data_IF_403927849474
#
_entry.id   IF_403927849474
#
_cell.length_a   1.000
_cell.length_b   1.000
_cell.length_c   1.000
_cell.angle_alpha   90.00
_cell.angle_beta   90.00
_cell.angle_gamma   90.00
#
_symmetry.space_group_name_H-M   'P 1'
#
loop_
_entity.id
_entity.type
_entity.pdbx_description
1 polymer ?
#
# COMPACT_ATOMS: atom_id res chain seq x y z
N UNK A 1 3.83 -30.56 -7.44
CA UNK A 1 4.49 -29.31 -7.05
C UNK A 1 3.81 -27.65 -7.88
N UNK A 2 3.75 -26.68 -6.97
CA UNK A 2 3.03 -25.50 -6.92
C UNK A 2 3.74 -25.20 -7.77
N UNK A 3 3.77 -24.54 -9.14
CA UNK A 3 4.24 -23.57 -10.16
C UNK A 3 3.59 -22.33 -9.77
N UNK A 4 4.48 -21.44 -8.78
CA UNK A 4 3.91 -20.44 -9.07
C UNK A 4 4.33 -19.43 -10.34
N UNK A 5 3.71 -19.09 -11.00
CA UNK A 5 3.39 -18.28 -12.17
C UNK A 5 4.01 -16.89 -11.79
N UNK A 6 5.50 -16.79 -11.61
CA UNK A 6 5.90 -15.83 -11.63
C UNK A 6 6.52 -15.24 -13.01
N UNK A 7 5.81 -15.71 -14.19
CA UNK A 7 6.32 -14.96 -15.23
C UNK A 7 5.57 -14.25 -15.86
N UNK A 8 4.23 -14.05 -15.61
CA UNK A 8 3.70 -12.42 -16.25
C UNK A 8 4.06 -11.62 -16.04
N UNK A 9 4.73 -10.93 -15.09
CA UNK A 9 4.96 -10.06 -14.50
C UNK A 9 6.23 -9.37 -14.86
N UNK A 10 7.18 -10.42 -15.76
CA UNK A 10 8.56 -10.09 -16.50
C UNK A 10 8.17 -9.29 -18.23
N UNK A 11 7.02 -9.71 -18.48
CA UNK A 11 7.02 -10.18 -19.86
C UNK A 11 6.60 -8.59 -20.52
N UNK A 12 6.01 -7.89 -19.17
CA UNK A 12 5.57 -6.29 -18.94
C UNK A 12 6.21 -5.70 -19.67
N UNK A 13 6.41 -4.21 -20.36
CA UNK A 13 7.26 -3.08 -19.81
C UNK A 13 7.75 -2.84 -18.95
N UNK A 14 8.87 -2.16 -18.63
CA UNK A 14 9.48 -1.86 -17.74
C UNK A 14 9.01 -0.58 -16.82
N UNK A 15 7.84 -0.64 -17.29
CA UNK A 15 6.96 0.69 -16.44
C UNK A 15 5.67 0.23 -15.85
N UNK A 16 5.16 -0.87 -16.13
CA UNK A 16 3.99 -1.60 -15.81
C UNK A 16 3.22 -0.80 -14.69
N UNK A 17 2.86 0.79 -14.84
CA UNK A 17 1.91 1.42 -14.16
C UNK A 17 0.75 0.15 -13.71
N UNK A 18 0.08 -0.54 -12.14
CA UNK A 18 -0.57 -1.23 -11.91
C UNK A 18 -1.46 0.08 -11.60
N UNK A 19 -2.77 -0.06 -11.54
CA UNK A 19 -4.08 1.07 -11.36
C UNK A 19 -5.18 0.28 -10.28
N UNK A 20 -5.34 0.71 -8.92
CA UNK A 20 -6.12 0.04 -8.23
C UNK A 20 -7.21 0.09 -8.75
N UNK A 21 -8.08 -0.73 -9.16
CA UNK A 21 -9.58 -0.36 -9.10
C UNK A 21 -10.35 0.33 -8.72
N UNK A 22 -11.20 0.75 -9.04
CA UNK A 22 -12.28 1.79 -7.86
C UNK A 22 -13.28 1.37 -6.92
N UNK A 23 -13.52 0.12 -7.70
CA UNK A 23 -14.67 -0.74 -5.88
C UNK A 23 -13.44 -1.21 -5.11
N UNK A 24 -12.07 -1.27 -5.31
CA UNK A 24 -11.50 -1.48 -3.97
C UNK A 24 -11.01 -0.31 -3.34
N UNK A 25 -10.86 0.89 -3.86
CA UNK A 25 -10.32 2.35 -3.53
C UNK A 25 -11.65 2.97 -2.39
N UNK A 26 -13.06 2.67 -3.11
CA UNK A 26 -14.28 2.94 -2.68
C UNK A 26 -14.43 1.93 -1.22
N UNK A 27 -14.17 0.24 -1.56
CA UNK A 27 -14.33 -0.22 -0.18
C UNK A 27 -13.48 -0.02 0.72
N UNK A 28 -12.12 0.28 0.47
CA UNK A 28 -10.96 0.98 1.40
C UNK A 28 -11.81 1.77 2.14
N UNK A 29 -12.03 2.79 1.65
CA UNK A 29 -12.74 4.31 2.42
C UNK A 29 -13.82 3.70 2.57
N UNK A 30 -14.94 3.26 2.60
CA UNK A 30 -16.18 2.42 3.04
C UNK A 30 -15.66 1.83 4.13
N UNK A 31 -14.48 0.90 4.80
CA UNK A 31 -14.01 0.55 5.73
C UNK A 31 -13.30 1.04 6.61
N UNK A 32 -12.54 1.97 5.91
CA UNK A 32 -11.34 2.72 6.98
C UNK A 32 -11.78 4.14 7.54
N UNK A 33 -12.40 5.17 6.83
CA UNK A 33 -12.92 6.37 6.93
C UNK A 33 -13.60 6.55 8.31
N UNK A 34 -14.56 5.32 9.42
CA UNK A 34 -14.88 5.96 10.54
C UNK A 34 -13.50 5.60 11.55
N UNK A 35 -12.43 5.06 11.06
CA UNK A 35 -11.45 4.81 12.30
C UNK A 35 -10.53 6.48 12.09
N UNK A 36 -10.32 6.49 10.96
CA UNK A 36 -9.24 8.16 10.50
C UNK A 36 -10.50 8.96 10.85
N UNK A 37 -9.74 9.83 11.66
CA UNK A 37 -10.31 11.29 12.32
C UNK A 37 -10.08 12.02 11.28
N UNK A 38 -10.61 13.10 11.07
CA UNK A 38 -11.21 13.93 9.75
C UNK A 38 -11.08 15.60 10.83
N UNK A 39 -9.43 14.98 11.30
CA UNK A 39 -9.00 16.27 12.43
C UNK A 39 -8.04 17.45 11.46
N UNK A 40 -8.22 17.71 10.56
CA UNK A 40 -7.02 18.19 10.09
C UNK A 40 -6.00 16.99 9.38
N UNK A 41 -5.80 16.12 9.99
CA UNK A 41 -4.69 15.29 9.76
C UNK A 41 -4.79 14.94 7.71
N UNK A 42 -3.48 14.78 7.08
CA UNK A 42 -3.55 14.58 5.89
C UNK A 42 -3.79 13.28 5.55
N UNK A 43 -4.53 12.64 4.29
CA UNK A 43 -4.19 11.46 3.86
C UNK A 43 -2.98 11.43 2.24
N UNK A 44 -2.12 10.65 2.98
CA UNK A 44 -1.32 10.62 1.92
C UNK A 44 -1.04 9.31 0.82
N UNK A 45 -0.90 9.49 -0.46
CA UNK A 45 -0.33 8.10 -1.09
C UNK A 45 1.19 8.02 -1.80
N UNK A 46 2.54 7.47 -1.33
CA UNK A 46 3.57 7.96 -1.51
C UNK A 46 3.47 7.36 -3.30
N UNK A 47 2.98 6.83 -3.73
CA UNK A 47 2.99 6.60 -5.48
C UNK A 47 1.34 6.23 -6.02
N UNK A 48 1.04 7.77 -6.41
CA UNK A 48 -0.37 8.46 -5.78
C UNK A 48 -1.32 7.45 -7.81
N UNK A 49 -0.07 7.82 -8.41
CA UNK A 49 -0.47 7.54 -9.95
C UNK A 49 -1.61 8.14 -10.40
N UNK A 50 -2.30 7.75 -10.68
CA UNK A 50 -3.97 8.63 -11.18
C UNK A 50 -4.81 9.10 -10.18
N UNK A 51 -4.53 8.58 -9.01
CA UNK A 51 -5.16 8.93 -7.38
C UNK A 51 -6.36 8.29 -7.43
N UNK A 52 -6.33 6.60 -7.67
CA UNK A 52 -6.82 6.15 -7.14
C UNK A 52 -7.43 5.73 -6.35
N UNK A 53 -6.62 5.79 -5.27
CA UNK A 53 -6.95 5.35 -3.60
C UNK A 53 -7.30 6.88 -2.70
N UNK A 54 -6.77 7.36 -3.50
CA UNK A 54 -7.30 8.90 -2.86
C UNK A 54 -8.28 9.75 -3.05
N UNK A 55 -9.05 9.16 -4.37
CA UNK A 55 -10.01 9.65 -4.90
C UNK A 55 -11.21 9.45 -4.00
N UNK A 56 -12.05 8.77 -3.25
CA UNK A 56 -12.82 8.50 -2.36
C UNK A 56 -12.26 9.91 -1.45
N UNK A 57 -11.06 10.09 -0.76
CA UNK A 57 -10.82 10.71 0.72
C UNK A 57 -11.50 11.97 -0.21
N UNK A 58 -10.82 12.58 -0.96
CA UNK A 58 -10.86 13.94 -1.35
C UNK A 58 -12.22 14.35 -2.00
N UNK A 59 -13.18 13.12 -2.47
CA UNK A 59 -14.87 13.79 -2.50
C UNK A 59 -14.99 13.74 -1.26
N UNK A 60 -15.28 12.77 -0.34
CA UNK A 60 -15.40 13.49 1.23
C UNK A 60 -14.93 14.14 1.96
N UNK A 61 -14.39 15.22 1.41
CA UNK A 61 -13.75 16.23 2.02
C UNK A 61 -12.53 16.27 2.71
N UNK A 62 -12.05 15.09 3.09
CA UNK A 62 -10.43 15.04 3.35
C UNK A 62 -9.39 15.87 2.79
N UNK A 63 -8.31 16.15 3.51
CA UNK A 63 -7.64 16.54 2.78
C UNK A 63 -6.21 15.59 2.34
N UNK A 64 -5.93 15.85 1.19
CA UNK A 64 -5.41 14.38 0.60
C UNK A 64 -3.87 15.21 -0.21
N UNK A 65 -3.06 14.42 -0.06
CA UNK A 65 -1.15 15.04 -0.78
C UNK A 65 -1.05 13.34 -1.98
N UNK A 66 -1.29 13.50 -2.93
CA UNK A 66 -0.18 12.45 -3.70
C UNK A 66 1.18 12.76 -4.11
N UNK A 67 2.22 11.57 -3.92
CA UNK A 67 3.22 11.78 -4.41
C UNK A 67 3.93 10.69 -5.55
N UNK A 68 4.21 11.30 -6.54
CA UNK A 68 5.15 10.22 -7.67
C UNK A 68 6.01 10.70 -8.07
N UNK A 69 6.66 9.89 -9.11
CA UNK A 69 7.84 10.35 -9.54
C UNK A 69 7.13 11.15 -10.91
N UNK A 70 6.26 10.93 -11.48
CA UNK A 70 6.01 11.30 -13.03
C UNK A 70 4.33 12.28 -12.52
N UNK A 71 3.99 13.07 -13.13
CA UNK A 71 2.01 14.08 -12.90
C UNK A 71 1.32 13.01 -13.69
N UNK A 72 0.55 11.71 -13.33
CA UNK A 72 -0.29 10.94 -13.76
C UNK A 72 -1.74 11.51 -14.00
N UNK A 73 -1.64 12.90 -13.67
CA UNK A 73 -3.21 13.56 -13.70
C UNK A 73 -3.69 13.73 -12.49
N UNK A 74 -3.20 12.92 -11.19
CA UNK A 74 -4.10 12.97 -10.27
C UNK A 74 -3.69 14.83 -9.31
N UNK A 75 -4.63 15.73 -9.29
CA UNK A 75 -4.70 17.20 -8.94
C UNK A 75 -3.81 17.25 -7.43
N UNK A 76 -3.09 18.20 -7.40
CA UNK A 76 -1.69 18.68 -6.28
C UNK A 76 -1.24 17.26 -5.85
N UNK A 77 -0.54 16.51 -7.32
CA UNK A 77 0.74 15.41 -6.93
C UNK A 77 2.16 15.95 -6.57
N UNK A 78 2.68 16.14 -6.03
CA UNK A 78 4.02 16.26 -5.44
C UNK A 78 4.85 15.56 -6.36
N UNK A 79 5.59 16.08 -7.58
CA UNK A 79 6.64 15.58 -8.40
C UNK A 79 7.27 15.02 -8.35
N UNK A 80 8.07 13.90 -7.06
CA UNK A 80 9.19 13.19 -6.44
C UNK A 80 9.41 12.09 -6.15
N UNK A 81 10.90 11.29 -6.00
CA UNK A 81 10.98 10.39 -5.88
C UNK A 81 10.76 9.95 -4.08
N UNK A 82 9.69 9.43 -3.72
CA UNK A 82 9.39 9.20 -2.63
C UNK A 82 10.37 8.97 -1.54
N UNK A 83 11.09 7.83 -1.82
CA UNK A 83 12.20 7.52 -1.36
C UNK A 83 13.49 8.60 -1.34
N UNK A 84 13.66 9.93 -2.05
CA UNK A 84 14.07 10.69 -1.51
C UNK A 84 13.73 11.95 -0.77
N UNK A 85 12.28 11.51 -0.17
CA UNK A 85 11.91 12.82 0.69
C UNK A 85 12.73 12.94 1.75
N UNK A 86 12.75 13.86 2.54
CA UNK A 86 13.35 14.14 3.93
C UNK A 86 12.23 14.89 4.89
N UNK A 87 12.56 14.11 6.14
CA UNK A 87 11.45 14.56 7.01
C UNK A 87 11.20 16.02 7.67
N UNK A 88 10.32 16.04 7.60
CA UNK A 88 9.71 17.80 7.26
C UNK A 88 9.35 18.66 5.92
N UNK A 89 9.53 17.78 5.13
CA UNK A 89 9.45 18.24 3.97
C UNK A 89 7.70 17.93 3.33
N UNK A 90 7.14 17.29 4.10
CA UNK A 90 5.87 16.78 4.06
C UNK A 90 5.40 17.57 5.32
N UNK A 91 3.04 17.93 4.97
CA UNK A 91 3.25 18.27 6.31
C UNK A 91 3.32 17.35 7.66
N UNK A 92 3.19 17.79 9.10
CA UNK A 92 3.49 17.06 10.13
C UNK A 92 2.56 16.26 10.62
N UNK A 93 0.72 17.08 10.27
CA UNK A 93 -0.11 16.10 10.61
C UNK A 93 -0.83 15.26 9.68
N UNK A 94 -0.12 13.83 9.76
CA UNK A 94 -0.76 12.54 8.48
C UNK A 94 -1.39 11.80 9.39
N UNK A 95 -3.09 11.70 8.83
CA UNK A 95 -3.57 10.73 9.48
C UNK A 95 -3.80 9.38 8.99
N UNK A 96 -3.37 9.26 8.14
CA UNK A 96 -3.10 7.69 7.24
C UNK A 96 -2.27 8.35 5.78
N UNK A 97 -1.07 6.57 5.77
CA UNK A 97 -0.86 6.31 4.60
C UNK A 97 -0.98 5.35 4.09
N UNK A 98 -1.80 5.82 2.94
CA UNK A 98 -2.34 4.21 1.84
C UNK A 98 -1.33 4.39 0.87
N UNK A 99 -0.96 3.22 0.39
CA UNK A 99 -0.38 3.39 -0.91
C UNK A 99 -0.56 1.78 -1.98
N UNK A 100 -0.05 1.74 -3.02
CA UNK A 100 0.10 0.72 -3.47
C UNK A 100 1.64 0.43 -4.31
N UNK A 101 2.46 0.30 -3.98
CA UNK A 101 3.88 0.47 -3.53
C UNK A 101 3.95 -0.30 -5.32
N UNK A 102 5.13 -0.01 -6.36
CA UNK A 102 5.51 -0.31 -7.45
C UNK A 102 6.09 -1.78 -6.97
N UNK A 103 5.92 -2.86 -7.81
CA UNK A 103 5.97 -4.12 -8.06
C UNK A 103 7.43 -3.70 -8.90
N UNK A 104 7.45 -3.43 -9.47
CA UNK A 104 8.73 -2.86 -10.92
C UNK A 104 9.41 -1.44 -10.61
N UNK A 105 10.64 -1.71 -10.86
CA UNK A 105 11.37 0.08 -10.40
C UNK A 105 12.49 0.27 -11.68
N UNK A 106 13.13 1.00 -11.82
CA UNK A 106 13.92 1.24 -12.48
C UNK A 106 15.40 0.86 -12.25
N UNK A 107 16.73 1.14 -12.92
CA UNK A 107 17.81 0.60 -12.43
C UNK A 107 18.52 1.77 -11.29
N UNK A 108 18.30 2.76 -11.49
CA UNK A 108 18.55 3.68 -10.76
C UNK A 108 18.06 4.02 -9.44
N UNK A 109 17.10 3.86 -9.22
CA UNK A 109 15.61 3.32 -7.86
C UNK A 109 16.30 1.82 -7.14
N UNK A 110 16.39 0.92 -8.23
CA UNK A 110 17.03 0.04 -7.55
C UNK A 110 18.49 0.01 -6.86
N UNK A 111 19.58 0.78 -7.67
CA UNK A 111 20.56 0.71 -7.05
C UNK A 111 20.57 1.89 -5.80
N UNK A 112 19.74 3.22 -5.54
CA UNK A 112 19.65 3.41 -4.74
C UNK A 112 18.85 2.58 -3.82
N UNK A 113 18.04 1.52 -3.57
CA UNK A 113 17.20 1.25 -2.41
C UNK A 113 18.96 0.01 -2.16
N UNK A 114 19.48 -0.73 -3.23
CA UNK A 114 20.79 -1.39 -2.35
C UNK A 114 21.50 -0.81 -1.82
N UNK A 115 21.80 0.78 -2.06
CA UNK A 115 23.24 1.41 -1.14
C UNK A 115 22.27 1.51 0.39
N UNK A 116 20.95 2.30 0.07
CA UNK A 116 20.50 2.72 1.50
C UNK A 116 20.07 1.41 2.24
N UNK A 117 19.06 0.79 1.41
CA UNK A 117 18.10 -0.39 2.46
C UNK A 117 18.79 -1.59 2.79
N UNK A 118 20.04 -2.35 1.50
CA UNK A 118 21.07 -3.77 1.83
C UNK A 118 20.39 -4.21 1.43
N UNK A 119 20.99 -5.47 1.02
CA UNK A 119 20.21 -6.91 0.57
C UNK A 119 19.56 -6.56 -0.90
N UNK A 120 18.27 -7.44 -0.75
CA UNK A 120 17.43 -7.34 -1.98
C UNK A 120 15.95 -7.48 -1.09
N UNK A 121 15.55 -5.86 -0.45
CA UNK A 121 14.37 -5.83 0.36
C UNK A 121 13.11 -6.21 -0.84
N UNK A 122 12.07 -6.36 -0.65
CA UNK A 122 10.85 -6.52 -1.47
C UNK A 122 10.19 -4.89 -1.70
N UNK A 123 9.94 -4.64 -2.65
CA UNK A 123 9.89 -2.98 -2.45
C UNK A 123 8.43 -2.50 -2.03
N UNK A 124 7.57 -3.09 -1.50
CA UNK A 124 6.50 -2.91 -0.75
C UNK A 124 7.14 -2.46 0.83
N UNK A 125 8.06 -3.06 1.07
CA UNK A 125 9.07 -3.00 2.45
C UNK A 125 9.85 -1.91 2.75
N UNK A 126 10.38 -1.40 1.51
CA UNK A 126 10.79 -0.59 1.26
C UNK A 126 9.99 1.06 1.39
N UNK A 127 9.20 1.43 0.77
CA UNK A 127 7.85 2.37 0.76
C UNK A 127 6.96 2.07 2.06
N UNK A 128 7.39 1.09 3.13
CA UNK A 128 6.79 0.93 4.26
C UNK A 128 7.80 1.39 5.48
N UNK A 129 9.09 1.01 4.94
CA UNK A 129 10.17 1.89 5.98
C UNK A 129 10.34 2.90 5.74
N UNK A 130 10.25 4.00 4.40
CA UNK A 130 10.17 5.04 4.80
C UNK A 130 9.16 5.80 5.19
N UNK A 131 8.17 5.19 5.21
CA UNK A 131 6.50 6.00 5.80
C UNK A 131 6.71 5.68 7.23
N UNK A 132 7.76 5.02 7.73
CA UNK A 132 7.78 4.64 9.63
C UNK A 132 9.10 6.07 9.59
N UNK A 133 9.95 5.95 8.77
CA UNK A 133 11.43 7.20 8.48
C UNK A 133 10.47 8.79 8.86
N UNK A 134 9.56 8.78 7.57
CA UNK A 134 8.87 9.99 7.78
C UNK A 134 8.18 10.43 8.31
N UNK A 135 7.15 9.90 9.21
CA UNK A 135 5.71 9.72 9.85
C UNK A 135 5.99 9.07 11.32
N UNK A 136 6.90 8.26 11.29
CA UNK A 136 6.57 7.32 12.79
C UNK A 136 6.15 6.28 12.81
N UNK A 137 6.75 5.34 13.60
CA UNK A 137 6.21 3.70 13.36
C UNK A 137 4.52 3.90 14.16
N UNK A 138 4.12 4.60 14.59
CA UNK A 138 2.69 5.07 15.20
C UNK A 138 1.79 5.41 14.28
N UNK A 139 1.99 5.87 13.33
CA UNK A 139 0.95 6.07 11.89
C UNK A 139 0.23 5.21 11.41
N UNK A 140 -0.87 5.37 11.14
CA UNK A 140 -1.89 4.59 10.05
C UNK A 140 -1.24 4.08 8.58
N UNK A 141 -1.23 3.01 8.68
CA UNK A 141 -0.80 2.90 7.24
C UNK A 141 -1.19 2.04 6.96
N UNK A 142 -1.83 1.89 5.31
CA UNK A 142 -2.63 0.91 5.00
C UNK A 142 -1.84 0.40 3.49
N UNK A 143 -1.55 -0.82 2.75
CA UNK A 143 -0.35 -1.24 1.97
C UNK A 143 -0.55 -2.48 1.07
N UNK A 144 -0.74 -2.44 0.15
CA UNK A 144 -0.80 -3.17 -0.50
C UNK A 144 0.47 -3.68 -0.57
N UNK A 145 0.60 -5.61 -0.91
CA UNK A 145 1.66 -6.39 -0.95
C UNK A 145 1.45 -7.45 -1.09
N UNK A 146 2.45 -8.73 -1.85
CA UNK A 146 2.38 -9.43 -2.17
C UNK A 146 1.96 -10.66 -1.21
N UNK A 147 1.49 -11.71 -1.63
CA UNK A 147 1.32 -12.45 -0.36
C UNK A 147 2.58 -13.09 0.45
N UNK A 148 3.73 -13.30 0.05
CA UNK A 148 4.68 -13.33 0.64
C UNK A 148 5.53 -12.34 1.48
N UNK A 149 5.02 -11.38 1.58
CA UNK A 149 5.39 -10.33 2.31
C UNK A 149 5.05 -10.62 4.15
N UNK A 150 4.36 -11.41 4.37
CA UNK A 150 3.98 -11.46 5.82
C UNK A 150 4.44 -12.80 6.25
N UNK A 151 4.78 -14.03 5.11
CA UNK A 151 4.96 -15.05 5.14
C UNK A 151 6.07 -15.86 5.50
N UNK A 152 7.22 -14.97 5.55
CA UNK A 152 8.80 -15.40 4.96
C UNK A 152 9.24 -14.89 6.82
N UNK A 153 8.77 -16.01 7.65
CA UNK A 153 9.03 -15.68 9.29
C UNK A 153 10.08 -16.73 9.94
N UNK A 154 11.22 -16.50 8.78
CA UNK A 154 12.78 -17.50 8.85
C UNK A 154 13.40 -16.16 10.06
N UNK A 155 14.55 -17.03 11.08
CA UNK A 155 15.22 -16.19 11.46
C UNK A 155 16.32 -15.58 11.00
N UNK A 156 16.76 -15.73 9.63
CA UNK A 156 17.18 -14.94 8.51
C UNK A 156 16.94 -13.52 8.07
N UNK A 157 15.81 -13.92 8.20
CA UNK A 157 14.51 -12.59 7.60
C UNK A 157 14.69 -11.54 7.90
N UNK A 158 15.59 -10.47 8.05
CA UNK A 158 15.71 -9.08 8.53
C UNK A 158 14.38 -8.26 8.36
N UNK A 159 13.10 -8.72 7.66
CA UNK A 159 11.88 -8.24 7.73
C UNK A 159 11.48 -8.80 9.09
N UNK A 160 11.29 -9.82 8.74
CA UNK A 160 10.55 -10.47 10.20
C UNK A 160 11.28 -10.09 11.63
N UNK A 161 12.29 -9.81 11.39
CA UNK A 161 12.89 -9.05 12.57
C UNK A 161 13.03 -8.20 13.15
N UNK A 162 12.92 -7.35 11.88
CA UNK A 162 12.17 -5.96 12.71
C UNK A 162 10.50 -5.55 13.37
N UNK A 163 10.01 -7.05 12.52
CA UNK A 163 8.52 -7.04 13.41
C UNK A 163 8.67 -7.78 15.06
N UNK A 164 9.59 -8.41 14.92
CA UNK A 164 10.03 -9.18 16.54
C UNK A 164 10.71 -8.32 17.33
N UNK A 165 11.59 -7.28 16.67
CA UNK A 165 12.03 -6.25 17.61
C UNK A 165 11.08 -4.61 17.76
N UNK A 166 10.33 -4.78 17.11
CA UNK A 166 9.01 -4.10 17.04
C UNK A 166 9.61 -2.73 16.66
N UNK A 167 10.90 -2.68 15.42
CA UNK A 167 10.96 -1.11 14.48
C UNK A 167 9.72 -1.70 13.70
N UNK A 168 8.87 -2.09 13.36
CA UNK A 168 7.81 -2.03 12.41
C UNK A 168 6.18 -2.53 13.24
N UNK A 169 5.27 -1.91 13.25
CA UNK A 169 4.34 -2.13 13.46
C UNK A 169 3.61 -3.22 13.49
N UNK A 170 2.91 -3.83 14.16
CA UNK A 170 1.98 -5.10 13.99
C UNK A 170 1.37 -4.87 13.20
N UNK A 171 0.75 -5.75 12.05
CA UNK A 171 -0.30 -5.85 11.52
C UNK A 171 -1.38 -6.34 12.33
N UNK A 172 -2.36 -5.21 12.06
CA UNK A 172 -3.63 -5.17 12.63
C UNK A 172 -4.88 -5.33 11.98
N UNK A 173 -4.57 -5.29 10.82
CA UNK A 173 -5.92 -6.00 9.81
C UNK A 173 -5.07 -6.72 8.46
N UNK A 174 -5.97 -7.38 7.81
CA UNK A 174 -5.53 -8.15 6.46
C UNK A 174 -6.83 -8.43 5.62
N UNK A 175 -7.25 -7.60 4.51
CA UNK A 175 -7.93 -7.58 3.08
C UNK A 175 -7.49 -8.90 2.02
N UNK A 176 -7.91 -9.91 1.51
CA UNK A 176 -7.50 -10.62 0.57
C UNK A 176 -8.19 -9.91 -0.59
N UNK A 177 -7.22 -9.98 -1.43
CA UNK A 177 -8.18 -9.73 -2.72
C UNK A 177 -8.04 -10.87 -4.24
N UNK A 178 -9.15 -10.82 -4.66
CA UNK A 178 -9.07 -11.54 -6.05
C UNK A 178 -7.55 -11.65 -6.99
N UNK A 179 -7.16 -12.88 -7.57
CA UNK A 179 -6.44 -12.93 -8.13
C UNK A 179 -6.09 -12.49 -9.24
N UNK A 180 -7.43 -11.49 -9.95
CA UNK A 180 -7.64 -11.07 -11.10
C UNK A 180 -8.07 -9.86 -10.79
N UNK A 181 -7.81 -8.82 -9.50
CA UNK A 181 -8.24 -8.06 -9.43
C UNK A 181 -7.86 -6.58 -9.77
N UNK A 182 -6.43 -6.77 -10.32
CA UNK A 182 -5.66 -6.19 -11.36
C UNK A 182 -5.87 -6.11 -12.87
N UNK A 183 -6.49 -5.81 -14.04
CA UNK A 183 -6.37 -5.82 -15.24
C UNK A 183 -5.50 -5.65 -16.03
N UNK A 184 -5.16 -7.31 -17.05
CA UNK A 184 -4.27 -7.78 -17.12
C UNK A 184 -3.16 -8.90 -16.41
N UNK A 185 -3.02 -8.83 -14.92
CA UNK A 185 -2.37 -9.52 -13.90
C UNK A 185 -3.04 -10.10 -13.16
N UNK A 186 -2.37 -11.42 -13.54
CA UNK A 186 -2.77 -12.47 -12.39
C UNK A 186 -2.04 -12.74 -10.74
N UNK A 187 -2.23 -11.62 -10.22
CA UNK A 187 -1.34 -12.15 -9.15
C UNK A 187 -1.37 -12.14 -7.52
N UNK A 188 -1.37 -13.12 -6.54
CA UNK A 188 -1.75 -13.25 -5.38
C UNK A 188 -1.09 -11.52 -4.42
N UNK A 189 -2.22 -10.69 -4.67
CA UNK A 189 -1.80 -10.31 -3.41
C UNK A 189 -2.75 -9.74 -2.23
N UNK A 190 -2.96 -8.82 -1.47
CA UNK A 190 -3.62 -8.71 0.18
C UNK A 190 -3.12 -7.28 0.13
N UNK A 191 -4.01 -6.67 1.20
CA UNK A 191 -3.51 -5.48 1.61
C UNK A 191 -3.71 -5.45 3.12
N UNK A 192 -2.33 -4.96 3.33
CA UNK A 192 -2.09 -4.96 5.37
C UNK A 192 -2.48 -3.42 5.70
N UNK A 193 -3.24 -3.92 7.05
CA UNK A 193 -3.23 -2.44 7.67
C UNK A 193 -2.19 -2.59 9.22
N UNK A 194 -1.96 -1.46 9.40
CA UNK A 194 -1.19 -1.37 10.40
C UNK A 194 -1.40 -0.19 11.61
N UNK A 195 -1.63 -0.04 12.89
CA UNK A 195 -1.76 0.64 13.65
C UNK A 195 -3.14 1.28 13.14
N UNK A 196 -4.06 0.51 13.01
CA UNK A 196 -5.61 0.20 12.56
C UNK A 196 -6.19 -0.13 14.10
N UNK A 197 -7.34 0.06 14.22
CA UNK A 197 -8.24 -0.85 15.55
C UNK A 197 -9.37 -1.25 14.87
N UNK A 198 -9.22 -1.97 13.80
CA UNK A 198 -9.93 -2.78 13.43
C UNK A 198 -11.05 -4.03 14.42
N UNK A 199 -12.18 -3.69 13.56
CA UNK A 199 -13.43 -4.63 13.80
C UNK A 199 -13.36 -6.13 13.99
N UNK A 200 -12.21 -6.48 12.89
CA UNK A 200 -12.03 -7.79 12.52
C UNK A 200 -11.09 -7.84 11.86
N UNK A 201 -10.01 -9.46 12.04
CA UNK A 201 -8.50 -9.55 11.74
C UNK A 201 -8.80 -9.52 9.81
N UNK A 202 -9.51 -9.84 9.56
CA UNK A 202 -9.81 -10.15 7.95
C UNK A 202 -10.79 -10.19 7.52
N UNK A 203 -10.44 -9.67 6.17
CA UNK A 203 -11.67 -8.89 5.12
C UNK A 203 -11.41 -9.27 3.76
N UNK A 204 -12.62 -9.86 3.09
CA UNK A 204 -12.19 -10.26 1.76
C UNK A 204 -12.95 -8.99 0.94
N UNK A 205 -12.48 -8.71 -0.68
CA UNK A 205 -13.15 -8.16 -1.33
C UNK A 205 -13.77 -9.20 -2.64
N UNK A 206 -14.82 -8.79 -2.68
CA UNK A 206 -15.52 -9.80 -4.06
C UNK A 206 -15.02 -9.39 -5.20
N UNK A 207 -14.73 -9.84 -5.94
CA UNK A 207 -14.32 -10.01 -7.96
C UNK A 207 -15.81 -9.25 -7.96
N UNK A 208 -15.34 -8.20 -9.21
CA UNK A 208 -16.46 -7.24 -9.60
C UNK A 208 -17.13 -7.93 -10.99
N UNK A 209 -17.20 -8.09 -11.24
CA UNK A 209 -17.59 -9.05 -12.64
C UNK A 209 -19.52 -8.86 -12.31
N UNK A 210 -19.72 -8.95 -11.57
CA UNK A 210 -21.21 -8.26 -10.66
C UNK A 210 -20.64 -6.40 -10.06
N UNK A 211 -21.45 -5.79 -10.80
CA UNK A 211 -21.57 -4.48 -9.93
C UNK A 211 -21.64 -4.62 -8.67
N UNK A 212 -20.63 -4.69 -7.71
CA UNK A 212 -20.23 -5.07 -6.64
C UNK A 212 -21.26 -3.61 -5.58
N UNK A 213 -22.00 -4.70 -5.12
CA UNK A 213 -22.12 -4.12 -3.58
C UNK A 213 -21.04 -4.87 -2.59
N UNK A 214 -19.65 -4.54 -2.50
CA UNK A 214 -19.17 -4.94 -1.66
C UNK A 214 -19.67 -4.79 0.29
N UNK A 215 -19.88 -6.28 0.29
CA UNK A 215 -20.11 -6.27 1.83
C UNK A 215 -18.49 -6.91 2.10
N UNK A 216 -18.68 -6.93 2.93
CA UNK A 216 -17.45 -7.30 4.22
C UNK A 216 -18.70 -8.40 4.14
N UNK A 217 -17.80 -9.52 4.71
CA UNK A 217 -18.11 -11.03 5.49
C UNK A 217 -17.99 -10.97 6.46
N UNK A 218 -18.67 -10.26 7.15
CA UNK A 218 -18.72 -10.59 8.98
C UNK A 218 -18.79 -12.03 8.94
N UNK A 219 -17.83 -12.84 9.48
CA UNK A 219 -17.55 -14.24 9.96
C UNK A 219 -18.89 -14.08 11.00
N UNK A 220 -20.45 -14.17 10.95
CA UNK A 220 -21.05 -14.36 12.21
C UNK A 220 -20.53 -15.74 13.14
N UNK A 221 -20.22 -15.44 13.96
CA UNK A 221 -19.85 -16.40 15.45
C UNK A 221 -21.39 -17.48 15.24
#
# INVERSE_FOLDING_TARGET
MYRVDRNNFYKNEKKATVFTPDYVSDFLFDLLHPFIKNNGGTIIDPCVGQGSLLKPWKRNGYEVMGIDIENQGFPNTRVKNYLEVEKGELKDEVALVIMNPPFNIDSKTKQYIKEHYGGRPLLPEVWFAKAIELFGSKIPIVMFTPYGFRLNQTENSKRWMKFVNKEYPPITGIISLPKDVFDGILFHSEILMFNLKMKQAHYFVKNSKEKAKVSAIAYQR
#
